data_IF_159668969594
#
_entry.id   IF_159668969594
#
_cell.length_a   1.000
_cell.length_b   1.000
_cell.length_c   1.000
_cell.angle_alpha   90.00
_cell.angle_beta   90.00
_cell.angle_gamma   90.00
#
_symmetry.space_group_name_H-M   'P 1'
#
loop_
_entity.id
_entity.type
_entity.pdbx_description
1 polymer ?
#
# COMPACT_ATOMS: atom_id res chain seq x y z
N UNK A 1 -42.49 -29.05 9.89
CA UNK A 1 -40.37 -29.40 10.35
C UNK A 1 -39.64 -28.49 9.36
N UNK A 2 -38.77 -28.03 9.60
CA UNK A 2 -37.97 -27.09 8.81
C UNK A 2 -38.82 -26.12 7.64
N UNK A 3 -38.39 -24.84 8.27
CA UNK A 3 -37.80 -23.78 8.20
C UNK A 3 -37.05 -23.41 6.72
N UNK A 4 -37.49 -22.37 6.43
CA UNK A 4 -37.45 -21.81 4.94
C UNK A 4 -36.20 -20.34 5.33
N UNK A 5 -35.50 -20.97 4.60
CA UNK A 5 -33.67 -19.74 5.04
C UNK A 5 -33.75 -18.55 3.83
N UNK A 6 -34.28 -17.48 4.25
CA UNK A 6 -33.84 -16.16 3.46
C UNK A 6 -32.81 -16.08 3.25
N UNK A 7 -32.52 -15.51 1.78
CA UNK A 7 -30.87 -14.86 1.33
C UNK A 7 -31.42 -13.59 0.99
N UNK A 8 -30.97 -13.26 2.24
CA UNK A 8 -30.75 -11.63 2.39
C UNK A 8 -29.30 -11.07 3.16
N UNK A 9 -28.44 -11.96 3.61
CA UNK A 9 -26.97 -11.39 4.40
C UNK A 9 -26.24 -10.90 3.87
N UNK A 10 -25.46 -11.09 2.44
CA UNK A 10 -24.47 -10.88 1.42
C UNK A 10 -24.08 -9.44 1.18
N UNK A 11 -25.76 -8.66 0.55
CA UNK A 11 -25.46 -7.49 -0.43
C UNK A 11 -25.16 -6.33 0.71
N UNK A 12 -25.21 -6.18 1.62
CA UNK A 12 -24.80 -5.36 2.50
C UNK A 12 -23.53 -4.84 3.15
N UNK A 13 -22.87 -5.81 2.73
CA UNK A 13 -21.52 -5.76 3.37
C UNK A 13 -20.79 -5.46 2.18
N UNK A 14 -20.73 -5.82 0.68
CA UNK A 14 -19.88 -5.15 -0.47
C UNK A 14 -19.78 -3.53 -0.49
N UNK A 15 -21.12 -2.92 -0.37
CA UNK A 15 -21.31 -1.70 -0.03
C UNK A 15 -20.37 -0.39 0.41
N UNK A 16 -20.44 -1.24 1.85
CA UNK A 16 -19.77 -0.24 3.02
C UNK A 16 -18.01 -0.29 2.67
N UNK A 17 -17.84 -1.32 1.84
CA UNK A 17 -16.26 -1.89 0.96
C UNK A 17 -15.63 -0.72 0.10
N UNK A 18 -16.79 -0.38 -0.96
CA UNK A 18 -16.70 0.13 -2.44
C UNK A 18 -16.70 1.74 -1.79
N UNK A 19 -17.99 1.90 -1.01
CA UNK A 19 -17.94 3.63 -0.43
C UNK A 19 -16.21 3.96 0.22
N UNK A 20 -15.86 3.30 0.91
CA UNK A 20 -14.78 3.71 1.53
C UNK A 20 -13.32 3.99 0.47
N UNK A 21 -13.48 3.20 -0.37
CA UNK A 21 -12.41 3.53 -1.83
C UNK A 21 -12.38 4.32 -2.46
N UNK A 22 -13.68 4.70 -2.96
CA UNK A 22 -13.97 6.19 -3.26
C UNK A 22 -14.46 7.36 -2.57
N UNK A 23 -14.25 7.24 -1.00
CA UNK A 23 -14.20 8.44 -0.43
C UNK A 23 -12.65 8.64 -0.22
N UNK A 24 -11.90 7.83 -0.32
CA UNK A 24 -10.21 7.97 -0.07
C UNK A 24 -9.79 8.59 -1.37
N UNK A 25 -10.11 8.23 -2.12
CA UNK A 25 -9.98 8.59 -3.86
C UNK A 25 -10.13 10.23 -3.98
N UNK A 26 -11.61 10.51 -3.44
CA UNK A 26 -12.69 11.75 -3.53
C UNK A 26 -11.13 12.77 -2.73
N UNK A 27 -10.64 12.39 -1.67
CA UNK A 27 -10.04 13.20 -0.56
C UNK A 27 -8.61 12.95 -0.73
N UNK A 28 -8.00 12.12 -1.72
CA UNK A 28 -6.85 12.41 -2.17
C UNK A 28 -6.76 13.49 -3.71
N UNK A 29 -7.21 13.38 -4.47
CA UNK A 29 -7.85 13.83 -5.16
C UNK A 29 -8.14 15.38 -5.21
N UNK A 30 -9.30 15.78 -4.46
CA UNK A 30 -9.67 16.53 -4.10
C UNK A 30 -8.82 17.53 -3.15
N UNK A 31 -8.26 17.20 -2.46
CA UNK A 31 -7.05 17.68 -1.53
C UNK A 31 -6.38 18.84 -1.89
N UNK A 32 -5.47 18.71 -2.48
CA UNK A 32 -4.26 19.88 -3.12
C UNK A 32 -5.15 20.52 -4.20
N UNK A 33 -6.12 20.89 -5.30
CA UNK A 33 -6.74 21.46 -5.28
C UNK A 33 -7.79 22.55 -4.39
N UNK A 34 -8.35 22.08 -3.64
CA UNK A 34 -8.74 23.19 -2.29
C UNK A 34 -7.93 23.75 -1.22
N UNK A 35 -6.19 23.21 -1.52
CA UNK A 35 -5.58 23.80 -0.72
C UNK A 35 -4.94 24.92 -1.52
N UNK A 36 -4.47 24.83 -2.91
CA UNK A 36 -4.36 25.75 -4.01
C UNK A 36 -5.66 26.99 -4.01
N UNK A 37 -6.49 26.65 -3.71
CA UNK A 37 -8.20 27.46 -3.92
C UNK A 37 -7.58 28.23 -2.59
N UNK A 38 -7.28 27.47 -1.50
CA UNK A 38 -7.65 28.41 0.09
C UNK A 38 -6.40 29.75 0.04
N UNK A 39 -5.30 28.91 -0.43
CA UNK A 39 -3.63 29.65 -0.50
C UNK A 39 -4.19 31.11 -1.47
N UNK A 40 -4.39 30.83 -2.26
CA UNK A 40 -5.25 32.00 -3.33
C UNK A 40 -6.11 32.70 -3.21
N UNK A 41 -7.02 32.40 -1.91
CA UNK A 41 -7.96 32.96 -1.81
C UNK A 41 -7.61 33.93 -0.16
N UNK A 42 -6.47 33.97 0.40
CA UNK A 42 -5.64 34.47 1.56
C UNK A 42 -4.96 35.43 0.92
N UNK A 43 -4.28 34.83 -0.62
CA UNK A 43 -3.87 36.04 -1.04
C UNK A 43 -4.52 37.01 -1.55
N UNK A 44 -5.43 36.84 -2.66
CA UNK A 44 -6.37 38.18 -2.74
C UNK A 44 -7.00 38.62 -1.81
N UNK A 45 -7.72 38.15 -0.36
CA UNK A 45 -8.15 38.94 1.11
C UNK A 45 -6.33 39.86 1.14
N UNK A 46 -5.27 39.45 1.61
CA UNK A 46 -4.17 40.44 1.39
C UNK A 46 -4.13 41.47 0.65
N UNK A 47 -4.54 41.54 -1.03
CA UNK A 47 -4.68 42.22 -1.63
C UNK A 47 -5.41 43.14 -1.30
N UNK A 48 -6.88 42.80 -1.10
CA UNK A 48 -7.89 43.67 -0.85
C UNK A 48 -7.60 44.42 0.71
N UNK A 49 -6.25 44.47 1.03
CA UNK A 49 -6.65 45.00 2.77
C UNK A 49 -7.51 44.76 4.39
N UNK A 50 -8.54 43.42 3.45
CA UNK A 50 -9.51 42.93 4.14
C UNK A 50 -8.80 42.37 5.24
N UNK A 51 -7.92 41.76 5.59
CA UNK A 51 -6.90 41.35 6.48
C UNK A 51 -5.43 41.43 6.48
N UNK A 52 -5.19 41.97 7.94
CA UNK A 52 -3.63 42.39 8.09
C UNK A 52 -2.84 41.26 7.14
N UNK A 53 -1.50 41.65 7.38
CA UNK A 53 -0.29 40.57 7.23
C UNK A 53 0.03 39.42 7.72
N UNK A 54 -0.16 39.89 8.95
CA UNK A 54 0.08 39.12 10.50
C UNK A 54 -0.87 38.56 10.49
N UNK A 55 -1.75 38.14 10.33
CA UNK A 55 -3.09 37.21 10.51
C UNK A 55 -2.59 36.43 9.40
N UNK A 56 -2.47 36.70 7.82
CA UNK A 56 -2.28 36.07 7.06
C UNK A 56 -1.11 34.98 7.24
N UNK A 57 -0.17 35.31 7.94
CA UNK A 57 1.05 34.92 8.37
C UNK A 57 0.74 33.92 9.43
N UNK A 58 -0.12 34.37 10.62
CA UNK A 58 -0.68 33.19 11.50
C UNK A 58 -1.08 31.79 10.78
N UNK A 59 -2.18 32.71 9.53
CA UNK A 59 -3.09 31.24 9.32
C UNK A 59 -2.36 30.31 8.27
N UNK A 60 -1.06 30.82 7.59
CA UNK A 60 -0.43 29.74 7.06
C UNK A 60 0.32 28.86 7.74
N UNK A 61 1.01 29.61 8.49
CA UNK A 61 1.73 29.13 9.59
C UNK A 61 1.04 27.77 10.96
N UNK A 62 -0.34 27.71 10.42
CA UNK A 62 -1.35 26.90 11.43
C UNK A 62 -1.93 25.75 10.56
N UNK A 63 -1.90 26.13 9.18
CA UNK A 63 -2.93 25.48 7.89
C UNK A 63 -1.83 24.67 7.45
N UNK A 64 -0.41 25.18 7.12
CA UNK A 64 0.53 23.91 6.41
C UNK A 64 0.87 22.68 7.35
N UNK A 65 1.03 22.75 8.51
CA UNK A 65 1.59 21.79 8.97
C UNK A 65 0.18 21.03 9.84
N UNK A 66 -0.97 21.13 9.65
CA UNK A 66 -1.93 20.23 9.74
C UNK A 66 -1.71 19.44 7.83
N UNK A 67 -1.42 20.28 7.35
CA UNK A 67 -2.04 19.41 5.74
C UNK A 67 -0.39 18.87 5.86
N UNK A 68 0.69 18.85 6.02
CA UNK A 68 1.66 18.34 6.01
C UNK A 68 1.60 16.90 6.78
N UNK A 69 1.10 17.51 8.16
CA UNK A 69 0.68 15.85 9.16
C UNK A 69 -0.45 14.51 7.88
N UNK A 70 -1.50 15.38 7.33
CA UNK A 70 -2.40 14.89 6.86
C UNK A 70 -2.07 13.91 5.70
N UNK A 71 -1.05 14.76 4.61
CA UNK A 71 -0.34 14.09 3.75
C UNK A 71 0.23 13.32 3.95
N UNK A 72 1.06 13.54 5.16
CA UNK A 72 2.21 12.08 5.58
C UNK A 72 1.37 11.36 6.08
N UNK A 73 0.15 11.55 6.96
CA UNK A 73 -0.69 10.19 7.18
C UNK A 73 -1.14 9.25 5.95
N UNK A 74 -1.66 9.94 4.76
CA UNK A 74 -2.23 9.18 3.37
C UNK A 74 -1.37 8.53 2.91
N UNK A 75 -0.15 8.84 3.15
CA UNK A 75 1.39 8.57 2.11
C UNK A 75 1.99 7.28 3.24
N UNK A 76 1.41 7.41 4.61
CA UNK A 76 1.39 5.81 5.49
C UNK A 76 0.70 5.26 5.10
N UNK A 77 -0.95 5.46 5.35
CA UNK A 77 -1.76 4.82 4.90
C UNK A 77 -1.92 3.82 3.75
N UNK A 78 -1.60 4.44 2.65
CA UNK A 78 -1.00 4.38 1.03
C UNK A 78 -0.12 2.69 1.30
N UNK A 79 0.99 2.97 1.80
CA UNK A 79 1.90 1.61 2.37
C UNK A 79 1.25 0.86 3.28
N UNK A 80 0.83 1.29 4.03
CA UNK A 80 -0.01 -0.15 5.15
C UNK A 80 -1.21 -0.55 4.49
N UNK A 81 -2.04 -0.13 3.60
CA UNK A 81 -3.51 -0.76 2.68
C UNK A 81 -2.47 -1.37 1.79
N UNK A 82 -1.69 -1.88 1.76
CA UNK A 82 -1.20 -3.07 0.25
C UNK A 82 -0.67 -3.73 1.54
N UNK A 83 0.90 -3.38 2.47
CA UNK A 83 0.80 -4.47 3.38
C UNK A 83 -0.41 -5.16 4.00
N UNK A 84 -1.65 -4.88 4.51
CA UNK A 84 -2.68 -5.31 4.87
C UNK A 84 -3.68 -6.29 3.61
N UNK A 85 -3.36 -5.98 2.75
CA UNK A 85 -4.01 -6.36 1.97
C UNK A 85 -3.62 -7.62 1.45
N UNK A 86 -1.88 -7.17 1.49
CA UNK A 86 -0.81 -8.82 1.27
C UNK A 86 -1.07 -9.80 2.32
N UNK A 87 -0.99 -9.25 3.25
CA UNK A 87 -1.23 -10.13 4.75
C UNK A 87 -2.71 -11.15 5.01
N UNK A 88 -3.73 -10.01 4.17
CA UNK A 88 -5.12 -10.27 3.97
C UNK A 88 -5.24 -11.55 3.33
N UNK A 89 -4.73 -11.41 1.85
CA UNK A 89 -4.25 -12.27 1.04
C UNK A 89 -3.79 -13.85 0.96
N UNK A 90 -2.70 -13.34 1.84
CA UNK A 90 -1.26 -13.99 2.03
C UNK A 90 -1.66 -14.83 3.47
N UNK A 91 -2.40 -14.83 4.18
CA UNK A 91 -3.04 -15.49 5.46
C UNK A 91 -4.22 -16.30 5.01
N UNK A 92 -4.82 -15.83 3.38
CA UNK A 92 -5.66 -17.12 3.68
C UNK A 92 -5.31 -18.28 2.72
N UNK A 93 -4.01 -18.43 2.23
CA UNK A 93 -3.72 -19.81 1.59
C UNK A 93 -2.82 -20.56 2.86
N UNK A 94 -3.87 -21.57 2.69
CA UNK A 94 -3.85 -22.89 3.73
C UNK A 94 -3.22 -23.65 2.83
N UNK A 95 -2.07 -24.19 3.58
CA UNK A 95 -1.80 -25.36 3.08
C UNK A 95 -0.32 -25.67 2.66
N UNK A 96 0.87 -25.65 3.88
CA UNK A 96 2.22 -26.59 4.17
C UNK A 96 2.19 -26.75 5.67
N UNK A 97 2.98 -27.47 5.81
CA UNK A 97 3.46 -28.21 6.83
C UNK A 97 3.56 -27.41 8.73
N UNK A 98 4.09 -26.42 8.32
CA UNK A 98 4.65 -25.34 9.49
C UNK A 98 3.77 -24.01 10.17
N UNK A 99 2.32 -24.80 10.04
CA UNK A 99 1.42 -24.02 10.67
C UNK A 99 1.69 -23.31 11.91
N UNK A 100 2.06 -24.01 12.63
CA UNK A 100 2.74 -23.63 14.05
C UNK A 100 3.65 -22.59 14.29
N UNK A 101 4.74 -22.35 13.77
CA UNK A 101 5.62 -21.28 13.64
C UNK A 101 5.01 -20.11 12.82
N UNK A 102 4.27 -20.28 11.83
CA UNK A 102 3.37 -19.04 11.19
C UNK A 102 2.23 -18.33 12.66
N UNK A 103 1.80 -19.20 13.32
CA UNK A 103 0.94 -18.35 14.23
C UNK A 103 1.62 -17.79 15.02
N UNK A 104 2.76 -18.24 15.04
CA UNK A 104 3.55 -17.26 16.77
C UNK A 104 3.77 -16.10 15.26
N UNK A 105 4.50 -16.04 14.38
CA UNK A 105 4.83 -14.72 13.90
C UNK A 105 3.85 -13.95 13.49
N UNK A 106 2.66 -14.71 13.26
CA UNK A 106 1.15 -13.71 12.93
C UNK A 106 1.03 -13.23 14.42
N UNK A 107 0.56 -13.92 15.42
CA UNK A 107 0.19 -13.08 16.49
C UNK A 107 1.41 -12.29 16.94
N UNK A 108 2.29 -11.87 17.00
CA UNK A 108 3.92 -11.48 17.21
C UNK A 108 3.02 -9.76 16.44
N UNK A 109 2.48 -10.21 14.75
CA UNK A 109 2.15 -8.78 14.30
C UNK A 109 0.92 -8.46 14.42
N UNK A 110 0.27 -9.37 15.26
CA UNK A 110 -1.21 -8.66 15.52
C UNK A 110 -1.29 -8.05 17.06
N UNK A 111 -0.38 -8.21 17.54
CA UNK A 111 0.07 -7.58 19.17
C UNK A 111 1.13 -6.51 18.93
N UNK A 112 1.50 -5.59 17.30
CA UNK A 112 2.10 -4.85 17.12
C UNK A 112 3.52 -5.11 17.36
N UNK A 113 4.30 -6.36 17.78
CA UNK A 113 5.48 -6.40 18.11
C UNK A 113 6.10 -6.93 16.08
N UNK A 114 6.39 -5.46 15.40
CA UNK A 114 6.50 -5.63 14.02
C UNK A 114 8.09 -5.91 14.29
N UNK A 115 8.71 -5.69 14.83
CA UNK A 115 10.38 -5.55 14.84
C UNK A 115 10.65 -7.20 15.31
N UNK A 116 10.35 -7.57 16.18
CA UNK A 116 10.31 -9.32 16.94
C UNK A 116 9.64 -9.88 15.72
N UNK A 117 8.70 -9.89 15.12
CA UNK A 117 7.82 -10.71 14.15
C UNK A 117 8.83 -10.38 13.16
N UNK A 118 9.30 -9.47 12.77
CA UNK A 118 10.75 -9.48 11.02
C UNK A 118 11.79 -10.57 11.86
N UNK A 119 12.12 -10.14 12.84
CA UNK A 119 13.25 -11.54 13.97
C UNK A 119 12.83 -12.43 13.28
N UNK A 120 11.62 -13.27 13.97
CA UNK A 120 11.14 -14.45 13.89
C UNK A 120 11.14 -14.86 12.39
N UNK A 121 10.68 -14.18 11.63
CA UNK A 121 10.78 -14.37 9.94
C UNK A 121 12.43 -14.39 9.35
N UNK A 122 13.12 -14.06 9.93
CA UNK A 122 14.51 -13.97 9.45
C UNK A 122 14.99 -15.00 10.20
N UNK A 123 14.56 -15.39 11.29
CA UNK A 123 15.12 -16.86 11.97
C UNK A 123 14.64 -17.75 11.00
N UNK A 124 13.18 -18.14 10.85
CA UNK A 124 12.45 -19.27 10.28
C UNK A 124 13.44 -18.95 8.82
N UNK A 125 13.74 -18.29 8.24
CA UNK A 125 14.46 -18.11 6.79
C UNK A 125 15.69 -18.67 6.79
N UNK A 126 16.16 -18.94 7.54
CA UNK A 126 17.98 -19.43 7.77
C UNK A 126 17.81 -21.14 7.69
N UNK A 127 16.31 -21.11 8.33
CA UNK A 127 15.69 -23.12 8.18
C UNK A 127 15.26 -23.40 7.01
N UNK A 128 14.38 -22.51 6.23
CA UNK A 128 13.75 -22.48 5.25
C UNK A 128 13.73 -21.16 4.11
N UNK A 129 14.96 -21.53 3.86
CA UNK A 129 15.24 -20.37 2.89
C UNK A 129 14.60 -20.50 1.22
N UNK A 130 13.50 -21.51 1.40
CA UNK A 130 12.20 -21.26 -0.45
C UNK A 130 11.80 -20.96 0.21
N UNK A 131 10.87 -20.97 1.55
CA UNK A 131 9.32 -20.15 1.75
C UNK A 131 9.23 -18.86 0.83
N UNK A 132 8.62 -18.94 0.05
CA UNK A 132 8.32 -17.88 -0.68
C UNK A 132 7.22 -16.89 0.24
N UNK A 133 6.48 -17.16 1.17
CA UNK A 133 5.32 -16.89 1.90
C UNK A 133 5.71 -16.13 3.07
N UNK A 134 7.10 -16.64 3.71
CA UNK A 134 7.61 -15.84 4.70
C UNK A 134 8.75 -15.09 4.24
N UNK A 135 8.89 -15.22 3.09
CA UNK A 135 9.72 -14.02 2.27
C UNK A 135 9.08 -12.91 1.66
N UNK A 136 7.87 -13.08 1.29
CA UNK A 136 6.65 -11.95 1.21
C UNK A 136 6.25 -11.28 2.46
N UNK A 137 5.99 -12.14 3.43
CA UNK A 137 4.96 -11.84 4.94
C UNK A 137 6.49 -10.62 5.24
N UNK A 138 7.60 -11.01 5.31
CA UNK A 138 8.68 -10.49 6.43
C UNK A 138 9.00 -8.82 4.98
N UNK A 139 8.80 -9.40 3.60
CA UNK A 139 8.66 -7.76 3.13
C UNK A 139 7.86 -6.96 2.95
N UNK A 140 6.39 -7.81 3.44
CA UNK A 140 5.57 -6.69 3.44
C UNK A 140 5.79 -6.10 4.94
N UNK A 141 6.08 -6.61 6.49
CA UNK A 141 6.30 -5.98 6.99
C UNK A 141 7.55 -5.24 6.77
N UNK A 142 8.47 -5.00 6.39
CA UNK A 142 9.54 -4.15 6.67
C UNK A 142 8.93 -2.82 5.08
N UNK A 143 8.05 -2.88 4.18
CA UNK A 143 6.87 -1.91 3.40
C UNK A 143 6.52 -1.25 4.13
N UNK A 144 5.59 -1.62 5.08
CA UNK A 144 4.38 -1.25 6.08
C UNK A 144 4.44 -0.90 7.33
N UNK A 145 4.84 -1.72 8.15
CA UNK A 145 4.70 -1.14 9.77
C UNK A 145 6.59 -0.72 10.06
N UNK A 146 7.41 -0.76 9.82
CA UNK A 146 8.83 -1.10 9.86
C UNK A 146 9.51 0.36 9.18
N UNK A 147 8.98 0.38 8.05
CA UNK A 147 9.11 1.81 7.64
C UNK A 147 10.30 2.02 6.80
N UNK A 148 10.45 0.50 6.18
CA UNK A 148 11.81 0.65 5.71
C UNK A 148 11.90 -0.33 4.17
N UNK A 149 11.19 0.97 2.92
CA UNK A 149 10.78 0.86 1.79
C UNK A 149 12.29 -0.28 0.82
N UNK A 150 13.51 0.77 1.15
CA UNK A 150 14.45 -0.26 0.81
C UNK A 150 14.64 -1.43 0.45
N UNK A 151 14.64 -1.84 2.06
CA UNK A 151 15.00 -3.14 3.10
C UNK A 151 13.48 -4.47 2.15
N UNK A 152 12.63 -3.73 1.84
CA UNK A 152 11.01 -4.46 1.33
C UNK A 152 11.42 -4.74 -0.02
N UNK A 153 11.71 -3.62 -0.73
CA UNK A 153 12.50 -4.30 -2.18
C UNK A 153 13.19 -5.19 -2.37
N UNK A 154 14.24 -5.15 -1.90
CA UNK A 154 15.40 -6.59 -1.34
C UNK A 154 15.01 -7.55 -1.43
N UNK A 155 14.05 -7.85 -0.25
CA UNK A 155 13.65 -8.75 0.44
C UNK A 155 12.21 -9.22 -0.97
N UNK A 156 11.29 -9.02 -1.52
CA UNK A 156 10.79 -9.11 -2.52
C UNK A 156 11.31 -9.69 -3.62
N UNK A 157 12.27 -9.16 -3.92
CA UNK A 157 13.28 -9.81 -5.01
C UNK A 157 13.74 -10.78 -5.15
N UNK A 158 14.27 -10.99 -3.84
CA UNK A 158 14.29 -12.90 -2.91
C UNK A 158 13.35 -13.53 -2.84
N UNK A 159 12.12 -13.18 -2.87
CA UNK A 159 11.06 -14.44 -2.55
C UNK A 159 10.52 -14.57 -3.90
N UNK A 160 10.49 -13.66 -4.90
CA UNK A 160 11.09 -14.15 -6.57
C UNK A 160 11.71 -15.09 -6.58
N UNK A 161 12.76 -15.00 -6.62
CA UNK A 161 14.06 -15.72 -6.56
C UNK A 161 13.54 -17.39 -6.59
N UNK A 162 12.47 -18.10 -4.80
CA UNK A 162 12.69 -19.02 -4.43
C UNK A 162 11.46 -19.15 -5.23
N UNK A 163 10.79 -18.77 -6.63
CA UNK A 163 10.15 -19.49 -7.45
C UNK A 163 8.70 -19.60 -6.83
N UNK A 164 8.17 -18.37 -7.16
CA UNK A 164 6.98 -18.36 -6.58
C UNK A 164 5.79 -18.78 -7.74
N UNK A 165 4.32 -18.90 -6.75
CA UNK A 165 3.09 -19.38 -7.79
C UNK A 165 2.86 -18.26 -8.80
N UNK A 166 1.78 -18.48 -9.60
CA UNK A 166 1.64 -17.05 -10.52
C UNK A 166 0.66 -16.09 -9.95
N UNK A 167 -0.15 -16.82 -8.64
CA UNK A 167 -0.64 -15.38 -7.88
C UNK A 167 0.44 -14.69 -7.09
N UNK A 168 1.41 -15.55 -6.42
CA UNK A 168 2.80 -15.16 -5.63
C UNK A 168 2.95 -14.08 -6.57
N UNK A 169 3.55 -14.26 -7.70
CA UNK A 169 4.71 -13.30 -8.73
C UNK A 169 3.35 -12.02 -8.93
N UNK A 170 2.08 -12.32 -9.23
CA UNK A 170 1.36 -11.01 -9.47
C UNK A 170 1.62 -10.09 -8.04
N UNK A 171 1.18 -10.27 -6.54
CA UNK A 171 1.40 -9.74 -5.89
C UNK A 171 2.35 -9.32 -5.21
N UNK A 172 3.57 -9.88 -5.46
CA UNK A 172 5.28 -9.46 -5.19
C UNK A 172 5.06 -8.03 -6.54
N UNK A 173 5.16 -8.35 -7.80
CA UNK A 173 5.20 -7.40 -8.91
C UNK A 173 4.09 -6.60 -8.60
N UNK A 174 3.22 -6.47 -8.04
CA UNK A 174 2.26 -5.57 -7.43
C UNK A 174 3.01 -4.39 -6.36
N UNK A 175 3.30 -5.16 -5.69
CA UNK A 175 4.02 -4.47 -4.42
C UNK A 175 5.68 -4.01 -4.63
N UNK A 176 6.35 -4.58 -5.79
CA UNK A 176 7.61 -3.92 -6.13
C UNK A 176 6.87 -2.23 -7.11
N UNK A 177 6.17 -2.62 -7.79
CA UNK A 177 5.34 -1.82 -8.79
C UNK A 177 5.44 -0.40 -7.90
N UNK A 178 4.78 -0.27 -6.56
CA UNK A 178 3.86 0.53 -5.27
C UNK A 178 5.21 0.94 -4.79
N UNK A 179 6.47 0.26 -4.44
CA UNK A 179 7.80 0.79 -3.71
C UNK A 179 8.47 1.73 -4.62
N UNK A 180 8.94 1.23 -5.77
CA UNK A 180 9.43 2.05 -6.64
C UNK A 180 8.89 3.37 -7.17
N UNK A 181 7.24 3.14 -7.32
CA UNK A 181 6.98 4.41 -7.44
C UNK A 181 7.15 5.32 -6.25
N UNK A 182 7.36 5.34 -5.07
CA UNK A 182 7.11 5.89 -3.87
C UNK A 182 8.50 5.98 -3.72
N UNK A 183 9.79 5.01 -4.06
CA UNK A 183 10.88 5.50 -3.91
C UNK A 183 11.31 6.59 -4.58
N UNK A 184 10.30 6.76 -5.72
CA UNK A 184 10.69 7.50 -6.94
C UNK A 184 11.81 7.13 -8.23
N UNK A 185 11.87 5.80 -8.02
CA UNK A 185 13.01 4.87 -8.43
C UNK A 185 12.81 4.61 -10.00
N UNK A 186 12.49 5.39 -11.08
CA UNK A 186 11.52 5.59 -12.44
C UNK A 186 12.39 4.10 -13.26
N UNK A 187 13.50 3.97 -12.93
CA UNK A 187 14.52 3.06 -13.84
C UNK A 187 14.12 1.84 -13.67
N UNK A 188 13.75 1.02 -12.11
CA UNK A 188 13.32 0.18 -11.69
C UNK A 188 12.05 0.28 -11.69
N UNK A 189 10.91 0.89 -11.34
CA UNK A 189 9.42 1.16 -11.96
C UNK A 189 8.65 0.72 -13.55
N UNK A 190 9.61 1.37 -14.53
CA UNK A 190 9.83 1.58 -15.62
C UNK A 190 9.88 -0.23 -15.84
N UNK A 191 10.83 -0.68 -15.50
CA UNK A 191 11.50 -2.28 -15.72
C UNK A 191 10.25 -3.13 -15.42
N UNK A 192 10.14 -3.05 -13.52
CA UNK A 192 9.05 -3.36 -13.34
C UNK A 192 7.76 -3.60 -14.06
N UNK A 193 7.03 -2.51 -14.19
CA UNK A 193 5.79 -2.46 -14.94
C UNK A 193 6.13 -2.93 -16.58
N UNK A 194 7.32 -3.01 -17.15
CA UNK A 194 7.00 -3.74 -18.32
C UNK A 194 7.29 -5.10 -18.51
N UNK A 195 7.61 -5.76 -17.32
CA UNK A 195 7.87 -7.46 -16.50
C UNK A 195 6.44 -7.13 -16.36
N UNK A 196 5.70 -6.84 -15.31
CA UNK A 196 4.49 -6.68 -15.22
C UNK A 196 3.45 -7.12 -16.05
N UNK A 197 3.22 -6.15 -17.02
CA UNK A 197 2.54 -6.01 -18.32
C UNK A 197 2.71 -7.58 -19.10
N UNK A 198 3.96 -7.78 -19.41
CA UNK A 198 4.08 -8.79 -19.98
C UNK A 198 3.74 -10.38 -19.62
N UNK A 199 4.06 -10.28 -18.09
CA UNK A 199 3.46 -11.69 -17.23
C UNK A 199 1.71 -11.48 -17.38
N UNK A 200 1.48 -10.52 -17.31
CA UNK A 200 0.06 -10.42 -17.49
C UNK A 200 -0.90 -10.31 -18.63
N UNK A 201 -0.13 -10.07 -19.36
CA UNK A 201 -0.59 -10.06 -20.77
C UNK A 201 -2.13 -10.40 -21.08
N UNK A 202 -2.84 -9.38 -22.02
CA UNK A 202 -4.63 -9.95 -22.06
C UNK A 202 -5.10 -10.01 -20.44
N UNK A 203 -4.81 -9.35 -19.81
CA UNK A 203 -5.82 -9.51 -18.73
C UNK A 203 -6.10 -8.10 -18.35
N UNK A 204 -6.89 -7.10 -17.16
CA UNK A 204 -7.46 -5.85 -17.17
C UNK A 204 -5.71 -5.17 -16.68
N UNK A 205 -5.49 -5.55 -15.49
CA UNK A 205 -4.28 -5.22 -15.18
C UNK A 205 -3.14 -5.27 -15.33
N UNK A 206 -2.79 -6.49 -16.71
CA UNK A 206 -1.30 -6.05 -17.28
C UNK A 206 -1.79 -5.06 -18.69
N UNK A 207 -2.83 -4.44 -18.95
CA UNK A 207 -3.12 -3.45 -19.91
C UNK A 207 -3.11 -1.54 -18.92
N UNK A 208 -3.61 -2.16 -17.73
CA UNK A 208 -3.31 -0.78 -17.15
C UNK A 208 -1.89 -0.83 -16.81
N UNK A 209 -0.87 -2.02 -16.28
CA UNK A 209 0.55 -1.86 -16.41
C UNK A 209 1.28 -1.79 -17.99
N UNK A 210 0.53 -1.16 -18.42
CA UNK A 210 1.26 -1.50 -20.11
C UNK A 210 0.86 0.24 -20.23
N UNK A 211 -0.46 0.71 -19.98
CA UNK A 211 -0.40 2.72 -20.42
C UNK A 211 -0.02 2.66 -19.41
N UNK A 212 0.11 2.56 -18.20
CA UNK A 212 1.27 3.36 -17.34
C UNK A 212 2.82 3.75 -17.99
N UNK A 213 2.81 2.51 -18.54
CA UNK A 213 4.53 2.68 -19.12
C UNK A 213 4.66 3.27 -20.20
N UNK A 214 3.34 3.40 -20.98
CA UNK A 214 3.49 4.78 -22.27
C UNK A 214 3.38 5.92 -21.58
N UNK A 215 2.73 6.32 -20.46
CA UNK A 215 2.73 7.44 -19.99
C UNK A 215 4.11 8.29 -18.93
N UNK A 216 4.63 7.33 -19.00
CA UNK A 216 5.94 7.64 -18.15
C UNK A 216 6.98 8.20 -19.23
N UNK A 217 7.21 9.37 -19.36
CA UNK A 217 8.67 10.20 -19.97
C UNK A 217 9.63 9.34 -20.04
N UNK A 218 10.84 9.07 -21.27
CA UNK A 218 11.87 8.86 -21.93
C UNK A 218 12.85 9.34 -20.79
#
# INVERSE_FOLDING_TARGET
MATDAAPGGKRLRDSHVGDRIENIRILVTLGPWMFMVLTIAEVVLVLRGLISVDVCVLLVAVANPLIILGLSRVLRGTFEGVAARLMGTLLSTRGTPHTREFSEMESLVIRGEYTTAAERYEEFLVAFPRDTDAWMRLAALQAGELGLPDRAVVTYLKARETGPTPQQERLIGNALIDLHRALGDRHALRAELARFARLNANTAIGREAQRALREMPS
#
